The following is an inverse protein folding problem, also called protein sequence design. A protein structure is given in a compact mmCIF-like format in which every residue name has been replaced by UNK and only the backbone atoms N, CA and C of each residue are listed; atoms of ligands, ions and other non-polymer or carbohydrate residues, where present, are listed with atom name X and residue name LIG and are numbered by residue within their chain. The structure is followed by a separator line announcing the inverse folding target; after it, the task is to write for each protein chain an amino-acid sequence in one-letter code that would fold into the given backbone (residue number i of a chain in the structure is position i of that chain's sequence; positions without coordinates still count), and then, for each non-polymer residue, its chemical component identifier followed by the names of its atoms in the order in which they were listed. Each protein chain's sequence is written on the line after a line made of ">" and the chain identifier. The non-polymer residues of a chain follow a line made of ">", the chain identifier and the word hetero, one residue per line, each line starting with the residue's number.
data_IF_313523591130
#
_entry.id   IF_313523591130
#
_cell.length_a   1.000
_cell.length_b   1.000
_cell.length_c   1.000
_cell.angle_alpha   90.00
_cell.angle_beta   90.00
_cell.angle_gamma   90.00
#
_symmetry.space_group_name_H-M   'P 1'
#
loop_
_entity.id
_entity.type
_entity.pdbx_description
1 polymer ?
#
# COMPACT_ATOMS: atom_id res chain seq x y z
N UNK A 1 13.85 6.08 -11.80
CA UNK A 1 13.07 6.57 -12.77
C UNK A 1 11.40 6.39 -11.69
N UNK A 2 10.36 7.51 -12.40
CA UNK A 2 9.20 7.86 -11.99
C UNK A 2 7.77 7.62 -12.76
N UNK A 3 7.41 6.81 -12.33
CA UNK A 3 6.19 7.48 -13.36
C UNK A 3 4.77 7.61 -12.02
N UNK A 4 4.00 8.63 -12.77
CA UNK A 4 2.53 9.42 -12.07
C UNK A 4 1.88 9.33 -12.80
N UNK A 5 0.51 8.93 -12.07
CA UNK A 5 -0.73 9.20 -13.04
C UNK A 5 -2.21 9.49 -12.04
N UNK A 6 -2.53 10.73 -12.80
CA UNK A 6 -4.07 11.26 -11.65
C UNK A 6 -4.36 12.29 -12.38
N UNK A 7 -5.42 12.65 -11.38
CA UNK A 7 -6.38 13.93 -12.29
C UNK A 7 -5.47 15.26 -12.09
N UNK A 8 -4.81 15.57 -11.11
CA UNK A 8 -4.13 17.31 -10.66
C UNK A 8 -3.42 16.74 -9.74
N UNK A 9 -2.20 17.44 -10.23
CA UNK A 9 -0.83 18.15 -9.06
C UNK A 9 0.24 17.04 -9.79
N UNK A 10 -0.01 16.25 -10.81
CA UNK A 10 0.93 14.81 -11.06
C UNK A 10 2.26 15.81 -11.64
N UNK A 11 1.73 17.19 -12.83
CA UNK A 11 3.16 17.98 -13.22
C UNK A 11 4.34 18.49 -12.27
N UNK A 12 3.37 18.61 -11.09
CA UNK A 12 4.16 19.03 -9.86
C UNK A 12 5.01 17.92 -9.57
N UNK A 13 4.47 16.99 -8.96
CA UNK A 13 5.80 15.78 -8.42
C UNK A 13 6.45 14.98 -9.72
N UNK A 14 6.17 15.00 -10.80
CA UNK A 14 7.24 14.81 -11.94
C UNK A 14 8.44 15.31 -12.11
N UNK A 15 8.04 16.88 -12.01
CA UNK A 15 9.28 17.81 -11.73
C UNK A 15 9.64 17.86 -10.94
N UNK A 16 9.59 17.69 -9.51
CA UNK A 16 10.38 17.39 -7.95
C UNK A 16 11.19 16.32 -8.22
N UNK A 17 10.51 15.09 -8.76
CA UNK A 17 11.38 13.87 -8.85
C UNK A 17 12.25 13.64 -9.97
N UNK A 18 11.88 14.84 -11.25
CA UNK A 18 13.02 14.71 -11.81
C UNK A 18 14.14 15.55 -11.42
N UNK A 19 14.05 16.77 -11.04
CA UNK A 19 14.93 18.02 -10.09
C UNK A 19 16.00 16.90 -9.16
N UNK A 20 14.76 16.42 -8.53
CA UNK A 20 15.89 15.13 -7.78
C UNK A 20 16.98 14.68 -8.18
N UNK A 21 16.19 13.78 -9.09
CA UNK A 21 16.78 12.70 -9.61
C UNK A 21 18.33 13.76 -10.99
N UNK A 22 18.01 14.87 -11.19
CA UNK A 22 18.94 15.65 -12.08
C UNK A 22 20.05 16.13 -10.89
N UNK A 23 19.90 16.35 -9.94
CA UNK A 23 20.80 16.94 -8.79
C UNK A 23 21.19 15.70 -8.08
N UNK A 24 20.99 14.45 -8.54
CA UNK A 24 21.85 13.08 -7.95
C UNK A 24 21.48 12.91 -6.33
N UNK A 25 20.17 13.52 -6.31
CA UNK A 25 20.16 12.82 -4.56
C UNK A 25 19.42 11.16 -5.02
N UNK A 26 19.67 10.64 -3.87
CA UNK A 26 18.92 9.52 -3.76
C UNK A 26 18.03 9.49 -2.94
N UNK A 27 16.99 8.28 -3.34
CA UNK A 27 15.72 8.28 -3.30
C UNK A 27 15.37 7.94 -1.77
N UNK A 28 16.19 7.80 -0.46
CA UNK A 28 15.94 8.17 0.46
C UNK A 28 15.62 9.91 0.90
N UNK A 29 16.46 11.01 0.20
CA UNK A 29 16.32 11.78 0.74
C UNK A 29 15.32 12.61 0.52
N UNK A 30 14.15 11.76 -0.78
CA UNK A 30 13.03 12.34 -1.01
C UNK A 30 11.88 12.80 0.51
N UNK A 31 12.81 11.76 1.50
CA UNK A 31 12.25 12.05 3.02
C UNK A 31 11.90 13.15 3.43
N UNK A 32 12.89 13.91 2.97
CA UNK A 32 13.31 15.03 3.92
C UNK A 32 13.66 16.38 2.93
N UNK A 33 12.97 16.54 1.81
CA UNK A 33 12.48 17.27 0.67
C UNK A 33 11.30 18.63 1.61
N UNK A 34 11.80 19.70 1.85
CA UNK A 34 10.59 20.69 2.09
C UNK A 34 10.04 21.55 1.48
N UNK A 35 9.22 21.23 0.99
CA UNK A 35 8.01 21.41 -0.19
C UNK A 35 7.02 21.89 0.49
N UNK A 36 6.70 23.15 -0.09
CA UNK A 36 5.72 24.24 0.11
C UNK A 36 4.25 23.76 0.52
N UNK A 37 3.66 23.92 1.50
CA UNK A 37 2.42 23.34 1.79
C UNK A 37 1.42 24.21 2.34
N UNK A 38 0.57 24.74 2.05
CA UNK A 38 -0.82 24.77 2.53
C UNK A 38 -2.47 24.10 2.09
N UNK A 39 -3.51 23.56 2.77
CA UNK A 39 -4.43 23.18 2.39
C UNK A 39 -4.84 22.81 1.18
N UNK A 40 -4.59 23.89 0.44
CA UNK A 40 -5.45 23.56 -1.25
C UNK A 40 -4.12 22.98 -2.06
N UNK A 41 -2.81 22.80 -1.40
CA UNK A 41 -1.61 22.27 -2.21
C UNK A 41 -1.10 21.28 -2.27
N UNK A 42 -0.98 21.02 -1.15
CA UNK A 42 -0.58 19.67 -0.61
C UNK A 42 -0.96 19.10 0.70
N UNK A 43 -0.61 18.36 1.46
CA UNK A 43 -0.43 17.85 2.80
C UNK A 43 1.10 17.96 3.29
N UNK A 44 0.65 18.11 4.67
CA UNK A 44 2.01 18.00 5.09
C UNK A 44 3.23 17.29 4.79
N UNK A 45 2.58 15.68 4.54
CA UNK A 45 3.73 15.33 3.85
C UNK A 45 3.58 15.15 2.17
N UNK A 46 4.26 15.93 1.39
CA UNK A 46 3.87 15.93 -0.01
C UNK A 46 4.09 13.82 -0.56
N UNK A 47 3.09 13.47 -1.59
CA UNK A 47 3.42 12.61 -2.20
C UNK A 47 4.95 11.93 -2.08
N UNK A 48 5.72 12.70 -2.81
CA UNK A 48 7.27 12.48 -2.63
C UNK A 48 8.03 12.21 -1.31
N UNK A 49 7.28 12.75 -0.68
CA UNK A 49 8.42 12.07 0.64
C UNK A 49 7.37 11.63 1.02
N UNK A 50 6.26 10.76 1.11
CA UNK A 50 5.70 9.34 0.94
C UNK A 50 6.09 8.57 0.52
N UNK A 51 6.48 8.54 -1.03
CA UNK A 51 7.64 7.66 -1.67
C UNK A 51 8.94 7.09 -1.04
N UNK A 52 9.34 8.56 -0.30
CA UNK A 52 11.03 8.60 -0.03
C UNK A 52 10.53 7.62 1.74
N UNK A 53 9.65 7.99 1.90
CA UNK A 53 9.15 7.23 3.54
C UNK A 53 8.87 5.16 2.91
N UNK A 54 8.08 4.81 1.80
CA UNK A 54 8.03 4.01 1.42
C UNK A 54 9.22 3.19 1.30
N UNK A 55 10.42 3.75 0.56
CA UNK A 55 11.62 3.36 0.52
C UNK A 55 12.27 2.97 0.75
N UNK A 56 12.76 3.84 2.48
CA UNK A 56 13.49 3.81 3.34
C UNK A 56 12.35 2.66 3.93
N UNK A 57 11.48 2.56 4.04
CA UNK A 57 10.90 1.27 4.76
C UNK A 57 11.20 -0.32 4.35
N UNK A 58 11.51 -0.11 3.05
CA UNK A 58 11.70 -1.39 1.92
C UNK A 58 13.29 -1.43 2.42
N UNK A 59 13.96 -0.60 1.81
CA UNK A 59 15.96 -0.74 2.44
C UNK A 59 15.95 -0.81 3.45
N UNK A 60 15.87 -0.67 4.37
CA UNK A 60 16.02 -1.14 6.34
C UNK A 60 15.45 -2.20 5.98
N UNK A 61 14.73 -3.54 5.34
CA UNK A 61 14.30 -4.05 5.53
C UNK A 61 13.14 -3.59 6.95
N UNK A 62 12.32 -3.50 7.09
CA UNK A 62 11.27 -2.70 7.90
C UNK A 62 10.04 -2.85 7.20
N UNK A 63 10.09 -3.38 6.09
CA UNK A 63 8.71 -3.73 5.67
C UNK A 63 9.09 -4.16 4.25
N UNK A 64 8.35 -5.55 4.25
CA UNK A 64 8.63 -6.62 2.66
C UNK A 64 7.15 -6.50 1.95
N UNK A 65 7.39 -6.40 0.56
CA UNK A 65 6.45 -6.31 -0.33
C UNK A 65 6.28 -7.77 -1.15
N UNK A 66 4.84 -7.59 -2.01
CA UNK A 66 4.40 -8.77 -3.20
C UNK A 66 3.94 -7.14 -3.81
N UNK A 67 3.93 -7.99 -5.28
CA UNK A 67 3.66 -7.27 -6.31
C UNK A 67 2.34 -8.61 -7.00
N UNK A 68 1.38 -6.87 -7.83
CA UNK A 68 0.21 -7.64 -8.34
C UNK A 68 0.73 -8.94 -9.81
N UNK A 69 1.90 -9.28 -10.03
CA UNK A 69 2.22 -10.01 -10.74
C UNK A 69 2.54 -11.52 -9.94
N UNK A 70 2.82 -11.40 -8.69
CA UNK A 70 3.02 -12.59 -8.01
C UNK A 70 2.01 -12.79 -6.76
N UNK A 71 0.73 -12.51 -7.24
CA UNK A 71 -0.70 -13.03 -6.16
C UNK A 71 -0.95 -14.14 -7.22
N UNK A 72 -1.06 -14.41 -8.19
CA UNK A 72 -1.16 -15.75 -9.01
C UNK A 72 -0.25 -17.27 -8.69
N UNK A 73 1.34 -16.82 -7.82
CA UNK A 73 2.18 -17.74 -7.49
C UNK A 73 1.83 -17.73 -5.92
N UNK A 74 1.36 -17.18 -5.49
CA UNK A 74 1.09 -17.59 -4.08
C UNK A 74 0.33 -18.85 -3.90
N UNK A 75 1.41 -19.79 -2.43
CA UNK A 75 0.33 -20.99 -1.86
C UNK A 75 -0.64 -20.70 -1.64
N UNK A 76 -2.05 -21.62 -2.11
CA UNK A 76 -3.27 -21.82 -1.65
C UNK A 76 -3.20 -23.42 -1.24
N UNK A 77 -1.99 -23.92 -0.81
CA UNK A 77 -1.89 -24.63 0.20
C UNK A 77 -2.04 -24.96 1.38
N UNK A 78 -2.40 -23.63 2.25
CA UNK A 78 -2.63 -23.46 3.73
C UNK A 78 -0.73 -23.33 4.03
N UNK A 79 0.27 -23.56 3.29
CA UNK A 79 1.93 -23.05 3.94
C UNK A 79 1.87 -21.67 3.95
N UNK A 80 1.23 -20.69 3.75
CA UNK A 80 0.97 -19.25 4.16
C UNK A 80 -0.14 -18.44 4.41
N UNK A 81 -0.60 -17.63 5.15
CA UNK A 81 -1.85 -16.82 5.41
C UNK A 81 -1.82 -15.61 4.54
N UNK A 82 -2.50 -15.55 3.48
CA UNK A 82 -3.51 -14.76 2.94
C UNK A 82 -4.62 -13.79 3.33
N UNK A 83 -3.93 -12.76 3.64
CA UNK A 83 -5.29 -11.64 4.86
C UNK A 83 -5.54 -10.62 4.27
N UNK A 84 -7.01 -10.40 4.02
CA UNK A 84 -7.14 -8.68 3.47
C UNK A 84 -8.10 -8.19 4.66
N UNK A 85 -7.36 -6.89 4.99
CA UNK A 85 -7.56 -6.02 6.12
C UNK A 85 -8.63 -4.95 5.88
N UNK A 86 -9.33 -5.17 4.28
CA UNK A 86 -10.29 -4.26 3.89
C UNK A 86 -11.38 -4.14 5.20
N UNK A 87 -12.39 -3.30 4.93
CA UNK A 87 -13.20 -3.33 5.53
C UNK A 87 -14.34 -4.58 5.14
N UNK A 88 -15.35 -5.44 5.93
CA UNK A 88 -16.00 -6.28 4.79
C UNK A 88 -16.94 -5.60 4.20
N UNK A 89 -17.38 -4.70 3.88
CA UNK A 89 -17.96 -4.17 2.99
C UNK A 89 -17.19 -3.72 1.79
N UNK A 90 -16.22 -3.81 1.92
CA UNK A 90 -14.90 -3.56 0.97
C UNK A 90 -14.72 -5.20 -0.07
N UNK A 91 -14.40 -5.92 1.03
CA UNK A 91 -13.71 -7.15 0.71
C UNK A 91 -15.16 -7.85 0.14
N UNK A 92 -16.55 -7.81 0.52
CA UNK A 92 -17.85 -8.28 -0.15
C UNK A 92 -18.23 -8.26 -1.29
N UNK A 93 -17.74 -6.31 -1.63
CA UNK A 93 -17.86 -6.28 -3.21
C UNK A 93 -17.32 -6.35 -4.23
N UNK A 94 -15.91 -7.30 -3.97
CA UNK A 94 -14.92 -8.26 -4.54
C UNK A 94 -13.40 -8.32 -3.45
N UNK A 95 -13.02 -9.63 -4.07
CA UNK A 95 -11.47 -9.90 -3.36
C UNK A 95 -10.56 -10.64 -4.38
N UNK A 96 -9.96 -10.92 -3.57
CA UNK A 96 -8.66 -12.27 -4.70
C UNK A 96 -9.12 -13.47 -3.71
N UNK A 97 -9.48 -14.23 -4.51
CA UNK A 97 -9.67 -15.70 -3.73
C UNK A 97 -8.36 -16.40 -3.10
N UNK A 98 -8.97 -16.95 -2.22
CA UNK A 98 -7.46 -17.06 -0.97
C UNK A 98 -7.37 -16.50 0.27
N UNK A 99 -7.90 -15.11 -0.32
CA UNK A 99 -7.04 -14.54 1.31
C UNK A 99 -8.96 -14.36 2.21
N UNK A 100 -8.39 -14.59 3.46
CA UNK A 100 -9.61 -14.46 4.31
C UNK A 100 -9.36 -12.71 4.75
N UNK A 101 -10.14 -12.30 5.13
CA UNK A 101 -10.98 -10.67 6.01
C UNK A 101 -10.62 -10.51 7.38
N UNK A 102 -10.03 -9.89 7.74
CA UNK A 102 -9.83 -9.47 9.02
C UNK A 102 -9.87 -7.96 9.17
N UNK A 103 -10.71 -7.15 9.22
CA UNK A 103 -10.69 -5.64 8.90
C UNK A 103 -9.58 -5.26 9.63
N UNK A 104 -8.63 -3.93 9.90
CA UNK A 104 -7.39 -3.75 10.24
C UNK A 104 -7.76 -2.87 11.99
N UNK A 105 -9.33 -2.53 11.58
CA UNK A 105 -9.88 -2.02 13.35
C UNK A 105 -9.46 -3.05 14.15
N UNK A 106 -10.07 -4.65 13.60
CA UNK A 106 -10.20 -5.71 14.72
C UNK A 106 -8.71 -6.40 14.40
N UNK A 107 -7.90 -6.07 13.82
CA UNK A 107 -6.66 -6.81 13.82
C UNK A 107 -5.85 -7.30 14.82
N UNK A 108 -5.81 -6.35 15.68
CA UNK A 108 -5.33 -6.23 17.15
C UNK A 108 -6.10 -7.59 17.99
N UNK A 109 -7.09 -7.12 17.89
CA UNK A 109 -8.18 -8.53 19.54
C UNK A 109 -7.96 -9.43 18.70
N UNK A 110 -8.07 -9.40 17.13
CA UNK A 110 -8.36 -11.24 16.38
C UNK A 110 -7.31 -11.82 15.90
N UNK A 111 -5.87 -11.11 16.35
CA UNK A 111 -4.95 -11.53 15.92
C UNK A 111 -4.39 -13.13 16.54
N UNK A 112 -5.08 -13.61 17.77
CA UNK A 112 -4.80 -14.89 17.49
C UNK A 112 -5.27 -15.88 16.50
N UNK A 113 -6.79 -15.26 15.54
CA UNK A 113 -6.69 -16.12 14.13
C UNK A 113 -5.88 -16.27 13.71
N UNK A 114 -4.54 -15.88 13.40
CA UNK A 114 -3.45 -15.83 12.68
C UNK A 114 -2.95 -16.80 12.80
N UNK A 115 -2.49 -17.94 11.64
CA UNK A 115 -1.49 -18.92 12.36
C UNK A 115 -0.09 -18.16 12.13
N UNK A 116 0.73 -18.72 13.08
CA UNK A 116 2.12 -18.35 13.66
C UNK A 116 2.92 -19.27 13.17
N UNK A 117 4.20 -19.28 12.78
CA UNK A 117 5.51 -19.67 11.59
C UNK A 117 5.32 -19.80 10.31
N UNK A 118 4.27 -19.18 10.09
CA UNK A 118 3.74 -18.59 8.35
C UNK A 118 4.28 -17.25 8.07
N UNK A 119 4.21 -17.35 6.82
CA UNK A 119 4.43 -15.96 6.32
C UNK A 119 3.15 -15.49 6.15
N UNK A 120 2.70 -14.33 6.14
CA UNK A 120 1.70 -13.61 5.88
C UNK A 120 1.84 -12.42 4.80
N UNK A 121 1.16 -12.75 4.08
CA UNK A 121 0.73 -11.49 3.13
C UNK A 121 -0.08 -11.27 2.84
N UNK A 122 -0.32 -9.72 3.15
CA UNK A 122 -1.35 -8.60 3.82
C UNK A 122 -1.96 -7.83 2.67
N UNK A 123 -3.36 -7.80 2.18
CA UNK A 123 -4.00 -7.01 1.15
C UNK A 123 -4.33 -5.57 1.99
N UNK A 124 -4.78 -4.87 1.12
CA UNK A 124 -5.52 -3.39 1.39
C UNK A 124 -6.46 -2.75 0.36
N UNK A 125 -6.92 -2.24 0.17
CA UNK A 125 -7.47 -1.27 -0.87
C UNK A 125 -6.19 -0.79 -1.78
N UNK A 126 -5.33 -0.42 -0.94
CA UNK A 126 -3.92 0.89 -1.68
C UNK A 126 -2.62 1.17 -0.85
N UNK A 127 -2.84 -0.11 -0.06
CA UNK A 127 -1.44 -0.18 0.67
C UNK A 127 -0.87 0.38 2.02
N UNK A 128 -1.82 1.45 1.89
CA UNK A 128 -1.64 2.23 3.95
C UNK A 128 -1.83 1.00 4.80
N UNK A 129 -3.56 0.57 4.70
CA UNK A 129 -3.74 -0.52 5.72
C UNK A 129 -2.60 -1.61 6.11
N UNK A 130 -2.42 -2.52 4.72
CA UNK A 130 -1.70 -3.01 4.83
C UNK A 130 -0.56 -2.99 5.10
N UNK A 131 0.49 -1.73 5.32
CA UNK A 131 1.32 -1.94 5.60
C UNK A 131 0.87 -1.57 7.25
N UNK A 132 0.02 -0.79 7.46
CA UNK A 132 0.10 -0.54 8.92
C UNK A 132 -0.51 -2.41 10.23
N UNK A 133 -1.09 -3.74 8.99
CA UNK A 133 -1.29 -4.42 9.28
C UNK A 133 -0.19 -5.21 9.42
N UNK A 134 0.77 -4.67 8.73
CA UNK A 134 2.26 -5.26 8.68
C UNK A 134 2.97 -4.79 9.66
N UNK A 135 3.06 -3.87 10.11
CA UNK A 135 3.82 -3.19 11.46
C UNK A 135 3.34 -3.59 12.58
N UNK A 136 2.01 -3.92 13.14
CA UNK A 136 1.40 -4.61 14.22
C UNK A 136 1.31 -6.09 14.21
N UNK A 137 1.80 -6.63 13.26
CA UNK A 137 1.76 -8.35 12.57
C UNK A 137 3.31 -8.49 12.88
N UNK A 138 4.68 -7.78 12.37
CA UNK A 138 5.90 -7.67 12.98
C UNK A 138 6.22 -7.54 14.32
N UNK A 139 5.57 -6.34 15.12
CA UNK A 139 5.59 -6.45 16.51
C UNK A 139 5.26 -7.57 17.59
N UNK A 140 4.32 -8.34 16.75
CA UNK A 140 3.59 -9.41 17.39
C UNK A 140 4.84 -10.75 16.56
N UNK A 141 5.83 -10.83 16.28
CA UNK A 141 6.62 -12.03 15.83
C UNK A 141 6.27 -12.52 14.61
N UNK A 142 5.51 -11.68 13.76
CA UNK A 142 5.03 -12.92 12.26
C UNK A 142 5.79 -11.81 11.28
N UNK A 143 6.26 -12.96 10.68
CA UNK A 143 6.73 -12.34 9.39
C UNK A 143 5.96 -11.79 8.11
N UNK A 144 5.66 -10.57 7.42
CA UNK A 144 4.80 -10.06 6.99
C UNK A 144 5.09 -9.45 5.18
N UNK A 145 4.72 -9.75 4.76
CA UNK A 145 4.43 -8.86 3.30
C UNK A 145 3.45 -8.18 2.74
N UNK A 146 4.07 -6.85 2.77
CA UNK A 146 3.01 -5.77 2.33
C UNK A 146 2.48 -5.85 0.35
N UNK A 147 0.77 -5.91 0.19
CA UNK A 147 0.95 -5.62 -0.88
C UNK A 147 0.94 -4.84 -1.47
N UNK A 148 2.00 -4.28 -2.79
CA UNK A 148 2.31 -2.52 -3.32
C UNK A 148 1.08 -2.43 -4.19
N UNK A 149 0.76 -1.38 -3.98
CA UNK A 149 -0.37 -1.09 -4.78
C UNK A 149 -2.22 -0.89 -4.37
N UNK A 150 -2.21 -1.98 -3.11
CA UNK A 150 -3.27 -2.54 -3.09
C UNK A 150 -4.31 -3.18 -4.15
N UNK A 151 -5.18 -3.72 -3.30
CA UNK A 151 -6.50 -3.99 -4.05
C UNK A 151 -6.60 -3.29 -5.48
N UNK A 152 -7.19 -1.84 -5.18
CA UNK A 152 -7.02 -1.07 -7.03
C UNK A 152 -5.77 -1.02 -7.70
N UNK A 153 -5.14 -1.12 -7.53
CA UNK A 153 -4.19 -1.86 -8.85
C UNK A 153 -4.27 -2.86 -9.43
N UNK A 154 -4.39 -3.81 -8.56
CA UNK A 154 -4.81 -5.09 -9.10
C UNK A 154 -6.38 -5.33 -10.27
N UNK A 155 -7.12 -4.47 -9.15
CA UNK A 155 -8.42 -4.34 -10.40
C UNK A 155 -8.55 -3.55 -11.18
N UNK A 156 -7.61 -2.94 -11.51
CA UNK A 156 -7.11 -2.16 -12.17
C UNK A 156 -6.77 -2.41 -13.50
N UNK A 157 -5.61 -3.17 -13.33
CA UNK A 157 -4.48 -4.09 -13.82
C UNK A 157 -5.37 -5.32 -14.65
N UNK A 158 -5.99 -6.40 -13.82
CA UNK A 158 -6.66 -7.29 -14.00
C UNK A 158 -8.12 -6.99 -15.07
N UNK A 159 -8.53 -6.26 -14.52
CA UNK A 159 -9.98 -6.38 -14.68
C UNK A 159 -10.07 -4.77 -15.95
N UNK A 160 -9.14 -4.52 -16.73
CA UNK A 160 -9.06 -3.31 -17.46
C UNK A 160 -9.68 -2.09 -17.53
N UNK A 161 -9.87 -1.34 -15.95
CA UNK A 161 -10.85 -0.62 -15.68
C UNK A 161 -10.19 0.91 -14.98
N UNK A 162 -10.74 1.89 -15.08
CA UNK A 162 -10.75 2.98 -14.55
C UNK A 162 -10.37 2.60 -13.05
N UNK A 163 -9.11 3.67 -12.42
CA UNK A 163 -9.86 3.77 -10.91
C UNK A 163 -10.27 4.71 -10.49
N UNK A 164 -10.77 4.74 -9.06
CA UNK A 164 -12.10 5.73 -8.93
C UNK A 164 -11.39 7.11 -8.95
N UNK A 165 -12.38 8.27 -9.33
CA UNK A 165 -11.89 9.60 -9.35
C UNK A 165 -12.16 10.41 -8.03
N UNK A 166 -12.28 9.70 -6.94
CA UNK A 166 -12.29 10.02 -5.44
C UNK A 166 -12.44 9.20 -4.66
N UNK A 167 -11.70 9.44 -3.75
CA UNK A 167 -11.71 8.19 -2.32
C UNK A 167 -11.29 9.28 -0.89
N UNK A 168 -11.83 8.19 -0.04
CA UNK A 168 -11.59 8.30 1.17
C UNK A 168 -9.84 8.27 1.61
N UNK A 169 -9.78 9.11 2.86
CA UNK A 169 -8.59 9.12 3.23
C UNK A 169 -7.98 7.64 3.78
N UNK A 170 -8.73 6.52 3.91
CA UNK A 170 -8.67 5.23 4.13
C UNK A 170 -8.15 4.25 3.03
N UNK A 171 -8.38 5.37 1.91
CA UNK A 171 -8.06 4.51 0.45
C UNK A 171 -9.56 3.69 -0.56
N UNK A 172 -10.66 4.01 0.26
CA UNK A 172 -12.09 3.18 -0.22
C UNK A 172 -12.15 3.81 -1.40
N UNK A 173 -12.67 3.60 -2.50
CA UNK A 173 -13.70 4.59 -3.69
C UNK A 173 -14.85 5.11 -2.85
N UNK A 174 -15.05 6.54 -3.22
CA UNK A 174 -16.46 7.21 -3.00
C UNK A 174 -17.12 6.63 -4.20
N UNK A 175 -18.07 5.96 -4.06
CA UNK A 175 -19.42 5.82 -4.77
C UNK A 175 -19.77 6.88 -5.29
N UNK A 176 -20.26 7.47 -6.45
CA UNK A 176 -21.10 8.77 -6.60
C UNK A 176 -22.18 8.17 -7.00
#
# INVERSE_FOLDING_TARGET
>A
GAQIIGYDGVDKRIDVLATAMAAGMSALELQDLDLAYAPPYSSAKDPVNMAGFMIDNIETGTLKQFFWDEVGELPDDGSVVLLDTRTTEEYGRGHINGFVNIPLDELRERIGEIRRGLPVYVMCQSGLRSYLSCRILAQNGFDCYNFSGGYRLYETIYRDCVAAKQSYPCGMDKIN
#
